data_IF_615736724679
#
_entry.id   IF_615736724679
#
_cell.length_a   1.000
_cell.length_b   1.000
_cell.length_c   1.000
_cell.angle_alpha   90.00
_cell.angle_beta   90.00
_cell.angle_gamma   90.00
#
_symmetry.space_group_name_H-M   'P 1'
#
loop_
_entity.id
_entity.type
_entity.pdbx_description
1 polymer ?
#
# COMPACT_ATOMS: atom_id res chain seq x y z
N UNK A 1 -29.34 -13.00 -4.59
CA UNK A 1 -28.70 -11.94 -4.92
C UNK A 1 -28.51 -12.09 -6.38
N UNK A 2 -27.84 -10.92 -6.55
CA UNK A 2 -27.34 -10.66 -7.94
C UNK A 2 -25.93 -11.06 -7.94
N UNK A 3 -25.15 -11.75 -9.01
CA UNK A 3 -23.62 -12.12 -8.85
C UNK A 3 -23.20 -11.10 -9.12
N UNK A 4 -23.09 -10.23 -9.52
CA UNK A 4 -22.04 -8.76 -9.65
C UNK A 4 -22.44 -7.84 -8.30
N UNK A 5 -23.80 -8.11 -7.61
CA UNK A 5 -23.76 -6.93 -6.35
C UNK A 5 -22.74 -8.72 -5.04
N UNK A 6 -23.27 -9.56 -5.25
CA UNK A 6 -22.25 -10.57 -4.77
C UNK A 6 -20.23 -10.15 -4.48
N UNK A 7 -20.22 -10.00 -5.98
CA UNK A 7 -18.70 -10.02 -6.07
C UNK A 7 -18.33 -8.65 -5.68
N UNK A 8 -19.45 -7.58 -5.44
CA UNK A 8 -18.66 -6.61 -4.87
C UNK A 8 -18.81 -6.22 -3.73
N UNK A 9 -19.80 -6.88 -3.20
CA UNK A 9 -19.59 -6.96 -1.29
C UNK A 9 -18.28 -7.56 -1.05
N UNK A 10 -18.37 -9.00 -1.96
CA UNK A 10 -16.63 -9.57 -1.55
C UNK A 10 -15.36 -8.80 -1.77
N UNK A 11 -15.41 -7.55 -2.82
CA UNK A 11 -14.64 -6.86 -3.04
C UNK A 11 -14.31 -5.91 -1.60
N UNK A 12 -15.22 -5.35 -1.12
CA UNK A 12 -15.38 -4.43 -0.27
C UNK A 12 -14.68 -5.35 1.39
N UNK A 13 -15.51 -6.36 1.70
CA UNK A 13 -14.29 -7.03 2.47
C UNK A 13 -13.38 -7.29 2.47
N UNK A 14 -12.55 -7.55 1.08
CA UNK A 14 -10.97 -7.59 0.73
C UNK A 14 -10.12 -6.37 0.71
N UNK A 15 -10.94 -5.40 0.46
CA UNK A 15 -10.31 -3.92 0.72
C UNK A 15 -10.24 -3.81 2.35
N UNK A 16 -11.38 -4.18 3.12
CA UNK A 16 -10.99 -3.29 4.59
C UNK A 16 -9.87 -4.11 4.70
N UNK A 17 -9.71 -5.95 4.64
CA UNK A 17 -8.78 -6.73 5.30
C UNK A 17 -7.08 -6.50 4.74
N UNK A 18 -7.23 -5.57 3.49
CA UNK A 18 -5.87 -5.00 2.67
C UNK A 18 -5.51 -3.85 2.97
N UNK A 19 -6.17 -3.02 3.90
CA UNK A 19 -6.13 -1.61 4.27
C UNK A 19 -5.89 -2.23 5.69
N UNK A 20 -6.27 -3.39 6.51
CA UNK A 20 -5.92 -3.66 7.95
C UNK A 20 -4.63 -4.27 7.79
N UNK A 21 -3.87 -4.71 6.97
CA UNK A 21 -3.05 -5.35 6.68
C UNK A 21 -2.02 -4.38 6.57
N UNK A 22 -2.33 -3.12 5.48
CA UNK A 22 -1.58 -2.12 5.26
C UNK A 22 -1.28 -1.24 6.74
N UNK A 23 -1.95 -0.99 7.39
CA UNK A 23 -1.95 -0.42 8.34
C UNK A 23 -1.20 -1.08 9.59
N UNK A 24 -1.24 -2.19 9.44
CA UNK A 24 -0.21 -3.29 10.16
C UNK A 24 1.51 -2.87 9.78
N UNK A 25 1.44 -3.12 8.72
CA UNK A 25 2.65 -3.53 8.58
C UNK A 25 3.30 -1.84 8.60
N UNK A 26 2.63 -0.29 8.35
CA UNK A 26 2.63 0.58 8.75
C UNK A 26 2.84 0.56 9.97
N UNK A 27 2.10 0.71 11.15
CA UNK A 27 2.73 0.24 12.19
C UNK A 27 3.68 -0.50 12.78
N UNK A 28 4.18 -1.03 12.28
CA UNK A 28 5.07 -2.16 12.60
C UNK A 28 6.87 -1.28 12.43
N UNK A 29 6.55 -0.79 10.95
CA UNK A 29 7.92 0.24 10.28
C UNK A 29 7.77 1.54 11.16
N UNK A 30 7.00 1.73 11.92
CA UNK A 30 6.86 3.47 12.83
C UNK A 30 7.90 2.67 13.87
N UNK A 31 7.40 1.44 14.55
CA UNK A 31 8.00 0.95 15.62
C UNK A 31 9.31 0.84 15.28
N UNK A 32 9.81 0.47 14.69
CA UNK A 32 11.34 0.29 14.26
C UNK A 32 12.16 1.31 14.89
N UNK A 33 12.84 0.85 15.63
CA UNK A 33 14.25 2.07 16.02
C UNK A 33 13.59 2.90 17.49
N UNK A 34 12.47 2.13 17.85
CA UNK A 34 12.26 3.32 18.78
C UNK A 34 11.91 2.05 20.20
N UNK A 35 12.49 1.07 20.03
CA UNK A 35 12.17 -0.71 20.95
C UNK A 35 14.00 -1.09 20.99
N UNK A 36 15.09 -0.33 20.86
CA UNK A 36 16.63 -0.47 20.67
C UNK A 36 16.98 -1.50 20.09
N UNK A 37 16.04 -2.22 19.72
CA UNK A 37 17.10 -3.64 18.76
C UNK A 37 17.11 -3.54 17.39
N UNK A 38 17.93 -2.62 17.29
CA UNK A 38 18.26 -1.89 16.03
C UNK A 38 18.86 -3.34 14.99
N UNK A 39 19.47 -4.19 15.71
CA UNK A 39 19.86 -5.16 14.08
C UNK A 39 18.14 -5.89 14.03
N UNK A 40 17.70 -6.77 14.50
CA UNK A 40 16.65 -7.34 14.24
C UNK A 40 15.49 -6.95 13.66
N UNK A 41 15.09 -5.61 14.00
CA UNK A 41 14.04 -5.03 13.72
C UNK A 41 14.82 -4.60 11.88
N UNK A 42 15.92 -3.84 12.11
CA UNK A 42 16.92 -3.45 10.75
C UNK A 42 16.66 -4.57 9.86
N UNK A 43 16.42 -5.73 10.09
CA UNK A 43 16.85 -7.03 9.04
C UNK A 43 15.20 -7.31 8.57
N UNK A 44 14.20 -7.05 9.55
CA UNK A 44 12.65 -7.18 9.06
C UNK A 44 11.99 -6.03 8.29
N UNK A 45 12.69 -4.99 8.16
CA UNK A 45 12.32 -3.50 7.38
C UNK A 45 12.14 -3.87 6.33
N UNK A 46 12.98 -4.72 5.28
CA UNK A 46 13.00 -5.10 3.72
C UNK A 46 11.54 -5.39 3.14
N UNK A 47 11.24 -6.48 4.19
CA UNK A 47 10.41 -7.35 4.62
C UNK A 47 8.71 -6.94 4.88
N UNK A 48 8.72 -5.79 5.32
CA UNK A 48 7.44 -5.37 5.83
C UNK A 48 7.22 -3.84 4.80
N UNK A 49 8.43 -3.66 4.47
CA UNK A 49 8.24 -2.42 3.20
C UNK A 49 7.60 -3.11 1.79
N UNK A 50 8.27 -4.62 1.70
CA UNK A 50 7.99 -5.08 0.63
C UNK A 50 6.04 -5.84 0.41
N UNK A 51 6.07 -5.82 1.47
CA UNK A 51 4.47 -6.25 2.14
C UNK A 51 3.84 -5.02 2.23
N UNK A 52 3.91 -4.17 2.80
CA UNK A 52 3.16 -2.57 2.71
C UNK A 52 2.72 -2.62 0.83
N UNK A 53 3.72 -2.31 -0.10
CA UNK A 53 4.07 -2.22 -1.11
C UNK A 53 3.03 -3.11 -2.55
N UNK A 54 3.28 -4.54 -1.73
CA UNK A 54 2.26 -5.48 -2.38
C UNK A 54 0.58 -5.22 -1.58
N UNK A 55 0.54 -4.77 -0.54
CA UNK A 55 -0.69 -4.35 -0.31
C UNK A 55 -1.46 -3.09 -1.06
N UNK A 56 -0.53 -2.25 -1.12
CA UNK A 56 -0.82 -0.97 -2.38
C UNK A 56 -1.23 -1.51 -3.27
N UNK A 57 -0.57 -2.23 -4.11
CA UNK A 57 -0.81 -2.77 -4.88
C UNK A 57 -2.27 -3.56 -4.90
N UNK A 58 -2.54 -4.42 -4.50
CA UNK A 58 -3.57 -4.77 -4.43
C UNK A 58 -4.59 -3.97 -4.21
N UNK A 59 -4.64 -3.03 -3.48
CA UNK A 59 -5.67 -1.83 -3.15
C UNK A 59 -5.84 -1.07 -4.77
N UNK A 60 -4.63 -1.00 -5.17
CA UNK A 60 -4.99 -0.49 -6.70
C UNK A 60 -5.49 -1.04 -8.08
N UNK A 61 -5.48 -2.59 -7.96
CA UNK A 61 -6.19 -3.79 -8.26
C UNK A 61 -7.34 -3.72 -8.12
N UNK A 62 -8.19 -3.59 -6.60
CA UNK A 62 -9.51 -4.22 -6.40
C UNK A 62 -10.63 -2.79 -6.67
N UNK A 63 -9.81 -1.40 -6.50
CA UNK A 63 -10.01 -0.20 -7.16
C UNK A 63 -10.45 -0.45 -8.95
N UNK A 64 -9.57 -0.84 -9.34
CA UNK A 64 -10.07 -1.03 -11.09
C UNK A 64 -11.32 -2.23 -10.94
N UNK A 65 -10.94 -3.42 -10.55
CA UNK A 65 -12.13 -4.37 -10.34
C UNK A 65 -13.44 -3.54 -10.15
N UNK A 66 -13.44 -3.18 -8.79
CA UNK A 66 -14.64 -2.52 -8.43
C UNK A 66 -15.51 -1.53 -9.68
N UNK A 67 -14.48 -0.71 -10.38
CA UNK A 67 -14.48 0.44 -11.70
C UNK A 67 -15.36 -0.33 -12.89
N UNK A 68 -14.91 -1.74 -12.87
CA UNK A 68 -15.31 -2.45 -13.70
C UNK A 68 -16.76 -3.11 -13.38
N UNK A 69 -17.08 -3.53 -11.76
CA UNK A 69 -18.14 -4.21 -11.65
C UNK A 69 -19.32 -2.71 -11.45
N UNK A 70 -18.90 -2.02 -11.16
CA UNK A 70 -20.24 -1.05 -10.67
C UNK A 70 -21.11 -0.65 -11.42
N UNK A 71 -19.99 -0.35 -13.16
CA UNK A 71 -20.97 -0.39 -14.73
C UNK A 71 -21.99 -1.23 -14.91
N UNK A 72 -21.87 -2.47 -13.95
CA UNK A 72 -22.94 -4.00 -14.12
C UNK A 72 -23.41 -4.60 -13.58
N UNK A 73 -23.75 -3.14 -12.51
CA UNK A 73 -24.80 -3.35 -11.35
C UNK A 73 -26.58 -3.15 -11.98
N UNK A 74 -27.31 -3.99 -11.85
CA UNK A 74 -28.58 -4.06 -11.83
C UNK A 74 -29.41 -3.09 -11.86
N UNK A 75 -29.28 -2.19 -10.82
CA UNK A 75 -29.72 -1.22 -10.43
C UNK A 75 -28.65 0.47 -10.65
N UNK A 76 -29.19 1.40 -10.71
CA UNK A 76 -28.85 2.76 -10.91
C UNK A 76 -28.91 3.46 -9.40
N UNK A 77 -29.18 2.93 -8.08
CA UNK A 77 -28.60 3.35 -7.19
C UNK A 77 -27.97 2.21 -6.90
N UNK A 78 -27.53 1.12 -7.13
CA UNK A 78 -26.30 0.27 -6.87
C UNK A 78 -25.23 0.79 -7.44
N UNK A 79 -25.39 1.31 -9.15
CA UNK A 79 -24.23 2.10 -9.57
C UNK A 79 -23.89 3.45 -8.76
N UNK A 80 -24.81 4.37 -8.26
CA UNK A 80 -24.60 5.34 -7.86
C UNK A 80 -23.37 4.86 -5.69
N UNK A 81 -24.18 3.74 -5.28
CA UNK A 81 -23.39 3.45 -4.39
C UNK A 81 -22.22 2.64 -4.41
N UNK A 82 -21.80 2.45 -5.50
CA UNK A 82 -20.35 1.53 -5.96
C UNK A 82 -19.76 2.99 -6.40
N UNK A 83 -19.91 3.70 -7.21
CA UNK A 83 -19.45 4.54 -7.47
C UNK A 83 -19.26 5.90 -6.50
N UNK A 84 -19.48 6.07 -5.35
CA UNK A 84 -19.69 6.47 -4.03
C UNK A 84 -18.20 5.77 -3.26
N UNK A 85 -18.44 4.57 -3.45
CA UNK A 85 -17.62 3.38 -3.21
C UNK A 85 -16.58 3.66 -3.42
N UNK A 86 -16.34 4.01 -4.74
CA UNK A 86 -14.64 3.74 -5.53
C UNK A 86 -14.27 5.23 -5.14
N UNK A 87 -15.18 6.08 -4.73
CA UNK A 87 -14.61 7.51 -4.86
C UNK A 87 -13.67 8.10 -3.06
N UNK A 88 -14.31 7.06 -2.17
CA UNK A 88 -14.35 6.71 -1.34
C UNK A 88 -12.59 6.04 -0.93
N UNK A 89 -12.74 4.97 -1.55
CA UNK A 89 -11.19 4.30 -2.15
C UNK A 89 -9.86 4.71 -2.42
N UNK A 90 -10.84 5.55 -3.65
CA UNK A 90 -9.67 6.36 -3.93
C UNK A 90 -9.15 7.41 -2.68
N UNK A 91 -10.05 8.25 -2.29
CA UNK A 91 -9.38 8.98 -0.98
C UNK A 91 -8.45 7.94 -0.03
N UNK A 92 -8.94 6.86 0.43
CA UNK A 92 -8.16 6.27 1.33
C UNK A 92 -7.10 5.69 0.73
N UNK A 93 -6.94 5.37 -0.80
CA UNK A 93 -5.73 5.18 -1.08
C UNK A 93 -4.53 6.43 -1.56
N UNK A 94 -5.00 7.12 -1.22
CA UNK A 94 -4.46 8.54 -1.78
C UNK A 94 -4.13 9.75 -0.35
N UNK A 95 -4.45 8.96 0.51
CA UNK A 95 -3.94 9.24 2.13
C UNK A 95 -3.01 8.51 2.57
N UNK A 96 -2.73 7.25 2.50
CA UNK A 96 -1.73 5.98 2.19
C UNK A 96 -0.31 6.15 1.33
N UNK A 97 -0.86 6.33 0.22
CA UNK A 97 0.05 6.42 -1.01
C UNK A 97 1.38 7.05 -0.19
N UNK A 98 1.40 8.65 0.04
CA UNK A 98 2.67 9.93 0.29
C UNK A 98 2.92 9.16 1.83
N UNK A 99 2.51 8.68 2.72
CA UNK A 99 3.05 8.11 3.86
C UNK A 99 4.20 6.95 3.55
N UNK A 100 3.67 6.44 1.93
CA UNK A 100 4.34 5.19 1.42
C UNK A 100 5.82 5.72 0.79
N UNK A 101 5.22 6.73 0.13
CA UNK A 101 6.57 7.67 -0.74
C UNK A 101 7.67 8.14 0.40
N UNK A 102 6.82 8.85 1.43
CA UNK A 102 8.24 9.32 2.15
C UNK A 102 9.36 8.12 3.19
N UNK A 103 8.12 6.65 2.95
CA UNK A 103 8.79 5.76 3.50
C UNK A 103 10.03 4.84 3.11
N UNK A 104 9.47 4.69 1.60
CA UNK A 104 10.64 4.33 0.72
C UNK A 104 11.59 5.55 1.04
N UNK A 105 11.69 6.66 1.17
CA UNK A 105 12.68 7.53 0.86
C UNK A 105 13.19 7.14 2.36
N UNK A 106 12.88 7.00 3.72
CA UNK A 106 13.48 6.42 4.99
C UNK A 106 14.17 5.44 4.94
N UNK A 107 13.65 4.09 4.42
CA UNK A 107 14.20 3.32 3.89
C UNK A 107 15.37 3.23 3.36
N UNK A 108 15.25 3.68 2.08
CA UNK A 108 16.25 4.28 1.96
C UNK A 108 17.41 4.76 2.75
N UNK A 109 17.32 5.30 3.52
CA UNK A 109 18.37 6.15 3.98
C UNK A 109 18.67 5.62 5.41
N UNK A 110 18.39 4.60 6.00
CA UNK A 110 18.49 3.66 7.07
C UNK A 110 19.27 2.36 6.20
N UNK A 111 19.08 1.84 5.58
CA UNK A 111 19.38 1.00 4.48
C UNK A 111 20.69 1.73 3.90
N UNK A 112 21.04 2.37 3.76
CA UNK A 112 22.33 3.74 2.94
C UNK A 112 23.15 3.73 4.54
N UNK A 113 22.39 4.02 5.71
CA UNK A 113 23.63 4.02 6.69
C UNK A 113 24.30 2.23 7.25
N UNK A 114 23.36 1.64 7.26
CA UNK A 114 23.73 0.19 7.17
C UNK A 114 24.63 -0.65 6.05
N UNK A 115 24.55 -0.09 5.18
CA UNK A 115 25.23 -0.40 3.83
C UNK A 115 26.32 0.34 3.38
N UNK A 116 27.12 1.36 4.26
CA UNK A 116 28.13 1.47 3.94
C UNK A 116 29.68 0.68 3.44
N UNK A 117 29.07 -0.48 3.86
CA UNK A 117 30.36 -1.85 3.90
C UNK A 117 30.10 -2.77 3.12
N UNK A 118 29.07 -2.71 1.69
CA UNK A 118 29.09 -3.68 0.92
C UNK A 118 28.79 -3.64 -0.26
N UNK A 119 29.43 -4.38 -1.34
CA UNK A 119 29.29 -3.81 -2.43
C UNK A 119 28.36 -4.38 -3.51
N UNK A 120 27.53 -4.92 -3.01
CA UNK A 120 26.15 -6.12 -3.63
C UNK A 120 25.01 -5.13 -3.76
N UNK A 121 25.14 -4.16 -2.99
CA UNK A 121 23.97 -3.94 -2.80
C UNK A 121 23.25 -2.77 -3.97
N UNK A 122 24.28 -2.18 -5.04
CA UNK A 122 24.13 -1.31 -5.82
C UNK A 122 23.27 -1.52 -7.23
N UNK A 123 22.34 -2.96 -7.23
CA UNK A 123 21.83 -3.63 -8.33
C UNK A 123 20.44 -3.55 -7.89
N UNK A 124 19.79 -3.21 -6.56
CA UNK A 124 18.29 -3.34 -6.16
C UNK A 124 18.19 -1.87 -6.51
N UNK A 125 18.86 -0.85 -5.86
CA UNK A 125 17.94 0.55 -6.26
C UNK A 125 18.29 1.22 -7.57
N UNK A 126 18.65 0.90 -8.79
CA UNK A 126 18.23 1.15 -9.86
C UNK A 126 16.79 1.53 -10.45
N UNK A 127 15.69 1.25 -9.55
CA UNK A 127 14.45 1.49 -10.20
C UNK A 127 14.07 2.12 -9.33
N UNK A 128 14.29 2.73 -8.22
CA UNK A 128 13.39 3.61 -7.63
C UNK A 128 13.78 5.19 -7.59
N UNK A 129 14.00 5.35 -9.12
CA UNK A 129 14.18 6.94 -9.07
C UNK A 129 12.96 7.42 -9.03
N UNK A 130 12.04 7.58 -7.41
CA UNK A 130 11.42 8.67 -7.13
C UNK A 130 11.92 10.05 -7.10
N UNK A 131 11.66 11.00 -7.91
CA UNK A 131 12.02 12.03 -8.50
C UNK A 131 11.82 12.71 -6.94
N UNK A 132 12.51 13.44 -6.31
CA UNK A 132 11.77 13.90 -5.40
C UNK A 132 11.90 15.63 -5.96
N UNK A 133 10.69 16.20 -5.62
CA UNK A 133 10.94 18.02 -6.59
C UNK A 133 11.70 18.44 -5.56
N UNK A 134 12.58 19.25 -6.15
CA UNK A 134 13.49 20.30 -4.77
C UNK A 134 12.60 21.59 -4.74
N UNK A 135 12.63 21.79 -3.39
CA UNK A 135 11.89 22.94 -2.48
C UNK A 135 12.80 24.15 -2.82
#
# INVERSE_FOLDING_TARGET
>A
MDEVTQAVENLKKEWSQVVTQLELCVAAIESCGKMGKGTEEASSLPRLNGSAQDSLQLLNALQCRLDLLVEQLPSFEEVQSGQATLGSWKEQYQNCSPLFIGWCCHFIRITWIAIQDCPISQRFFKHCECRVPAI
#
